data_IF_417467370212
#
_entry.id   IF_417467370212
#
_cell.length_a   1.000
_cell.length_b   1.000
_cell.length_c   1.000
_cell.angle_alpha   90.00
_cell.angle_beta   90.00
_cell.angle_gamma   90.00
#
_symmetry.space_group_name_H-M   'P 1'
#
loop_
_entity.id
_entity.type
_entity.pdbx_description
1 polymer ?
#
# COMPACT_ATOMS: atom_id res chain seq x y z
N UNK A 1 -12.50 -15.37 27.80
CA UNK A 1 -11.19 -15.53 27.04
C UNK A 1 -10.97 -15.90 25.70
N UNK A 2 -10.97 -15.97 24.54
CA UNK A 2 -11.15 -17.12 23.53
C UNK A 2 -9.35 -17.09 23.38
N UNK A 3 -9.65 -18.17 23.95
CA UNK A 3 -8.17 -19.38 23.53
C UNK A 3 -7.29 -19.21 22.17
N UNK A 4 -8.26 -19.42 21.59
CA UNK A 4 -7.78 -19.70 20.15
C UNK A 4 -6.66 -18.15 19.51
N UNK A 5 -7.47 -17.26 20.23
CA UNK A 5 -7.25 -15.62 19.94
C UNK A 5 -5.74 -15.72 20.13
N UNK A 6 -5.60 -15.87 21.15
CA UNK A 6 -4.63 -15.75 22.12
C UNK A 6 -3.18 -16.55 21.40
N UNK A 7 -3.60 -17.89 21.38
CA UNK A 7 -2.44 -18.83 20.61
C UNK A 7 -1.63 -18.10 19.04
N UNK A 8 -3.36 -17.98 18.44
CA UNK A 8 -2.85 -17.83 17.29
C UNK A 8 -1.84 -16.12 17.36
N UNK A 9 -1.64 -14.98 17.94
CA UNK A 9 -1.29 -13.85 18.31
C UNK A 9 -0.31 -14.06 18.85
N UNK A 10 -0.19 -15.27 19.88
CA UNK A 10 0.99 -15.41 20.06
C UNK A 10 2.49 -15.93 19.00
N UNK A 11 1.93 -16.82 18.80
CA UNK A 11 2.55 -17.72 17.74
C UNK A 11 2.49 -16.55 16.40
N UNK A 12 1.82 -15.61 15.60
CA UNK A 12 2.43 -15.24 14.75
C UNK A 12 3.45 -13.63 15.21
N UNK A 13 2.93 -13.14 16.36
CA UNK A 13 3.70 -12.19 17.04
C UNK A 13 5.57 -12.48 17.15
N UNK A 14 5.36 -14.11 17.87
CA UNK A 14 6.82 -14.92 17.88
C UNK A 14 7.21 -14.58 16.67
N UNK A 15 6.70 -15.16 15.45
CA UNK A 15 7.51 -15.75 14.35
C UNK A 15 7.95 -14.64 13.59
N UNK A 16 7.00 -13.41 13.90
CA UNK A 16 7.29 -12.19 13.38
C UNK A 16 8.85 -11.55 14.19
N UNK A 17 8.86 -11.90 15.10
CA UNK A 17 10.70 -11.87 15.97
C UNK A 17 11.67 -12.64 15.19
N UNK A 18 11.56 -13.48 14.64
CA UNK A 18 11.79 -14.67 14.35
C UNK A 18 12.79 -15.96 15.14
N UNK A 19 11.60 -15.19 16.67
CA UNK A 19 12.03 -16.43 17.86
C UNK A 19 11.27 -17.74 17.87
N UNK A 20 12.57 -18.58 17.91
CA UNK A 20 11.73 -20.35 17.77
C UNK A 20 11.25 -20.70 19.19
N UNK A 21 10.20 -21.34 19.46
CA UNK A 21 9.29 -21.71 20.69
C UNK A 21 10.45 -21.75 21.88
N UNK A 22 11.79 -22.36 21.78
CA UNK A 22 12.76 -22.63 22.73
C UNK A 22 13.08 -21.04 23.53
N UNK A 23 13.39 -20.09 22.14
CA UNK A 23 13.85 -18.69 22.27
C UNK A 23 13.07 -17.91 22.94
N UNK A 24 11.75 -17.84 22.94
CA UNK A 24 10.67 -17.14 23.39
C UNK A 24 10.18 -17.83 25.25
N UNK A 25 10.62 -19.17 25.25
CA UNK A 25 10.59 -19.84 26.19
C UNK A 25 11.58 -19.24 27.35
N UNK A 26 12.84 -19.07 26.94
CA UNK A 26 14.02 -18.54 27.61
C UNK A 26 13.96 -17.22 27.96
N UNK A 27 13.24 -16.52 27.14
CA UNK A 27 13.11 -14.91 27.16
C UNK A 27 11.74 -15.02 28.49
N UNK A 28 10.64 -15.53 28.38
CA UNK A 28 9.59 -15.44 29.45
C UNK A 28 9.99 -16.63 30.77
N UNK A 29 11.07 -17.12 30.57
CA UNK A 29 11.42 -17.58 32.06
C UNK A 29 10.22 -19.34 32.13
N UNK A 30 9.78 -19.38 31.12
CA UNK A 30 8.27 -20.95 30.84
C UNK A 30 9.33 -21.77 29.82
N UNK A 31 8.62 -23.20 30.24
CA UNK A 31 9.11 -24.09 29.84
C UNK A 31 8.03 -24.30 27.89
N UNK A 32 9.13 -24.81 27.08
CA UNK A 32 8.83 -24.96 25.94
C UNK A 32 7.64 -25.61 26.05
N UNK A 33 7.69 -26.66 26.48
CA UNK A 33 5.79 -27.03 26.18
C UNK A 33 4.71 -26.62 26.61
N UNK A 34 4.90 -25.63 28.02
CA UNK A 34 3.97 -24.32 28.16
C UNK A 34 3.91 -23.42 26.99
N UNK A 35 4.74 -22.65 26.31
CA UNK A 35 4.83 -22.02 24.72
C UNK A 35 4.26 -22.72 23.87
N UNK A 36 4.14 -24.33 23.48
CA UNK A 36 3.44 -25.44 22.36
C UNK A 36 2.28 -25.15 22.31
N UNK A 37 2.04 -25.70 24.23
CA UNK A 37 0.49 -25.93 24.60
C UNK A 37 -0.11 -24.47 24.24
N UNK A 38 0.10 -23.93 25.12
CA UNK A 38 0.01 -22.12 24.41
C UNK A 38 -0.78 -21.89 23.12
N UNK A 39 0.21 -21.91 22.16
CA UNK A 39 0.27 -21.90 20.42
C UNK A 39 -0.36 -22.87 19.82
N UNK A 40 -0.98 -23.80 20.67
CA UNK A 40 -2.28 -24.61 20.26
C UNK A 40 -3.02 -24.77 21.02
N UNK A 41 -3.46 -23.58 21.65
CA UNK A 41 -4.77 -23.50 22.23
C UNK A 41 -5.25 -24.70 23.48
N UNK A 42 -4.43 -25.70 24.00
CA UNK A 42 -4.28 -26.60 24.53
C UNK A 42 -4.68 -25.98 26.32
N UNK A 43 -4.58 -25.31 26.94
CA UNK A 43 -4.44 -25.19 28.05
C UNK A 43 -4.60 -22.84 28.66
N UNK A 44 -5.36 -22.63 28.89
CA UNK A 44 -5.85 -21.44 29.69
C UNK A 44 -4.78 -21.34 30.32
N UNK A 45 -3.96 -20.16 29.60
CA UNK A 45 -2.61 -19.73 30.41
C UNK A 45 -2.91 -18.51 31.91
N UNK A 46 -2.52 -18.82 33.02
CA UNK A 46 -2.24 -17.67 33.74
C UNK A 46 -2.08 -16.38 33.53
N UNK A 47 -2.49 -15.76 34.60
CA UNK A 47 -2.24 -13.69 33.78
C UNK A 47 -0.80 -13.95 33.78
N UNK A 48 0.05 -14.27 34.81
CA UNK A 48 1.27 -13.65 35.08
C UNK A 48 2.01 -14.22 33.80
N UNK A 49 1.48 -15.52 33.09
CA UNK A 49 2.11 -16.09 31.96
C UNK A 49 1.62 -15.53 30.45
N UNK A 50 0.86 -14.43 31.03
CA UNK A 50 0.58 -13.66 29.59
C UNK A 50 0.99 -12.65 29.76
N UNK A 51 0.98 -12.09 31.15
CA UNK A 51 2.20 -11.06 30.94
C UNK A 51 3.37 -10.96 30.36
N UNK A 52 4.26 -12.03 30.81
CA UNK A 52 5.31 -12.70 30.93
C UNK A 52 5.36 -12.50 29.40
N UNK A 53 4.68 -13.77 28.11
CA UNK A 53 4.64 -13.06 26.80
C UNK A 53 4.48 -11.72 26.56
N UNK A 54 3.37 -11.17 26.87
CA UNK A 54 3.63 -9.88 26.27
C UNK A 54 4.76 -8.93 26.30
N UNK A 55 5.41 -9.06 27.94
CA UNK A 55 6.54 -8.06 27.75
C UNK A 55 7.69 -8.88 26.85
N UNK A 56 7.73 -10.15 26.86
CA UNK A 56 8.89 -10.55 26.07
C UNK A 56 8.34 -10.62 24.99
N UNK A 57 7.96 -10.33 24.04
CA UNK A 57 7.32 -9.50 22.78
C UNK A 57 7.45 -8.84 22.65
N UNK A 58 7.33 -8.05 23.66
CA UNK A 58 7.38 -6.62 23.59
C UNK A 58 6.10 -5.35 23.03
N UNK A 59 4.97 -6.15 23.35
CA UNK A 59 3.90 -5.91 23.35
C UNK A 59 2.53 -5.59 24.02
N UNK A 60 1.93 -4.46 24.05
CA UNK A 60 0.74 -4.82 25.17
C UNK A 60 0.13 -6.12 24.96
N UNK A 61 -0.43 -6.19 26.76
CA UNK A 61 -0.79 -7.06 27.03
C UNK A 61 -2.50 -7.15 26.29
N UNK A 62 -3.31 -6.16 26.20
CA UNK A 62 -3.87 -6.22 25.27
C UNK A 62 -4.27 -6.57 23.68
N UNK A 63 -3.07 -6.25 23.03
CA UNK A 63 -2.76 -7.03 21.45
C UNK A 63 -2.70 -8.32 21.48
N UNK A 64 -2.50 -9.42 22.72
CA UNK A 64 -2.47 -10.67 22.84
C UNK A 64 -3.91 -11.04 22.51
N UNK A 65 -4.84 -10.35 22.80
CA UNK A 65 -6.64 -11.21 22.94
C UNK A 65 -7.33 -10.27 21.63
N UNK A 66 -6.74 -8.83 21.10
CA UNK A 66 -7.59 -8.35 19.62
C UNK A 66 -7.67 -9.69 18.65
N UNK A 67 -8.85 -10.23 18.27
CA UNK A 67 -9.21 -11.20 17.42
C UNK A 67 -8.39 -10.56 15.89
N UNK A 68 -7.60 -11.03 14.97
CA UNK A 68 -7.20 -10.16 14.19
C UNK A 68 -8.24 -11.59 13.20
N UNK A 69 -8.80 -10.81 11.96
CA UNK A 69 -9.65 -11.32 10.78
C UNK A 69 -9.11 -11.87 10.26
N UNK A 70 -8.99 -13.20 9.60
CA UNK A 70 -8.01 -13.95 8.47
C UNK A 70 -8.93 -12.66 7.27
N UNK A 71 -8.03 -12.63 6.83
CA UNK A 71 -8.24 -11.68 5.10
C UNK A 71 -8.01 -12.90 4.39
N UNK A 72 -9.05 -13.25 3.32
CA UNK A 72 -9.17 -14.47 2.33
C UNK A 72 -9.48 -13.87 1.04
N UNK A 73 -9.27 -12.50 0.56
CA UNK A 73 -9.52 -12.04 -0.70
C UNK A 73 -8.82 -10.84 -0.83
N UNK A 74 -7.39 -11.16 -0.32
CA UNK A 74 -5.95 -10.37 -0.64
C UNK A 74 -5.10 -11.14 -1.94
N UNK A 75 -4.59 -9.98 -2.13
CA UNK A 75 -3.52 -10.19 -3.48
C UNK A 75 -2.54 -9.55 -3.02
N UNK A 76 -1.84 -9.99 -2.81
CA UNK A 76 -0.29 -9.93 -2.36
C UNK A 76 0.89 -9.98 -3.34
N UNK A 77 1.31 -8.96 -4.19
CA UNK A 77 2.45 -8.67 -4.75
C UNK A 77 3.92 -8.79 -3.69
N UNK A 78 4.33 -10.40 -4.10
CA UNK A 78 6.04 -10.43 -3.57
C UNK A 78 6.74 -11.50 -4.55
N UNK A 79 7.48 -11.01 -4.86
CA UNK A 79 8.40 -11.16 -5.86
C UNK A 79 9.51 -12.69 -5.20
N UNK A 80 9.37 -12.53 -3.63
CA UNK A 80 9.91 -13.78 -2.51
C UNK A 80 8.83 -14.26 -1.93
N UNK A 81 9.09 -15.56 -1.50
CA UNK A 81 8.56 -15.87 -0.06
C UNK A 81 8.79 -15.10 1.23
N UNK A 82 7.95 -14.49 1.66
CA UNK A 82 8.39 -12.87 2.56
C UNK A 82 8.05 -13.62 3.98
N UNK A 83 9.26 -13.72 4.60
CA UNK A 83 9.18 -14.39 6.38
C UNK A 83 8.02 -13.50 7.00
N UNK A 84 7.75 -12.26 6.73
CA UNK A 84 6.36 -11.28 7.43
C UNK A 84 5.59 -11.18 6.57
N UNK A 85 4.53 -12.40 5.95
CA UNK A 85 3.61 -12.09 5.09
C UNK A 85 2.64 -11.47 6.27
N UNK A 86 2.37 -12.67 6.86
CA UNK A 86 1.79 -13.04 7.35
C UNK A 86 1.60 -11.90 8.92
N UNK A 87 2.18 -11.09 9.23
CA UNK A 87 2.49 -9.67 9.97
C UNK A 87 1.51 -8.60 9.19
N UNK A 88 1.96 -8.56 7.70
CA UNK A 88 1.56 -7.85 6.98
C UNK A 88 -0.16 -7.59 6.52
N UNK A 89 -0.68 -8.85 6.84
CA UNK A 89 -1.83 -9.24 6.32
C UNK A 89 -2.04 -8.87 8.37
N UNK A 90 -1.98 -9.22 9.31
CA UNK A 90 -2.59 -9.13 10.54
C UNK A 90 -2.81 -7.36 10.38
N UNK A 91 -1.52 -6.93 10.32
CA UNK A 91 -1.71 -5.41 9.98
C UNK A 91 -2.72 -4.54 9.60
N UNK A 92 -2.66 -5.27 8.17
CA UNK A 92 -3.43 -4.53 7.32
C UNK A 92 -5.34 -5.08 7.62
N UNK A 93 -5.10 -6.09 8.17
CA UNK A 93 -6.74 -6.80 8.53
C UNK A 93 -7.03 -5.66 9.77
N UNK A 94 -6.52 -5.55 10.68
CA UNK A 94 -6.70 -4.60 11.89
C UNK A 94 -6.86 -3.26 11.82
N UNK A 95 -6.46 -2.64 10.81
CA UNK A 95 -6.42 -1.61 9.86
C UNK A 95 -7.86 -1.44 9.40
N UNK A 96 -8.31 -2.67 8.31
CA UNK A 96 -9.43 -2.53 7.49
C UNK A 96 -10.41 -2.65 8.71
N UNK A 97 -10.48 -2.94 9.59
CA UNK A 97 -11.75 -3.56 10.70
C UNK A 97 -11.64 -2.32 10.90
N UNK A 98 -10.49 -1.34 11.63
CA UNK A 98 -10.59 -0.17 12.37
C UNK A 98 -11.33 0.80 11.78
N UNK A 99 -10.91 1.02 10.20
CA UNK A 99 -12.12 2.06 9.14
C UNK A 99 -12.69 1.68 8.72
N UNK A 100 -13.23 0.60 8.75
CA UNK A 100 -14.52 -0.35 8.28
C UNK A 100 -15.57 0.40 9.96
N UNK A 101 -14.96 0.07 11.06
CA UNK A 101 -16.19 0.52 12.05
C UNK A 101 -16.12 1.91 12.39
N UNK A 102 -15.18 2.45 12.03
CA UNK A 102 -15.34 3.86 12.12
C UNK A 102 -16.46 4.72 10.91
N UNK A 103 -15.97 4.16 9.48
CA UNK A 103 -17.42 4.12 8.50
C UNK A 103 -18.54 4.26 8.68
N UNK A 104 -18.65 2.66 9.87
CA UNK A 104 -20.37 2.56 10.26
C UNK A 104 -20.60 3.40 11.18
N UNK A 105 -19.95 3.31 12.00
CA UNK A 105 -19.99 4.25 13.15
C UNK A 105 -20.91 5.92 13.10
N UNK A 106 -20.09 6.42 12.01
CA UNK A 106 -20.01 7.76 11.13
C UNK A 106 -21.08 7.96 10.18
N UNK A 107 -21.37 6.43 9.77
CA UNK A 107 -22.10 6.33 8.63
C UNK A 107 -21.97 7.17 7.54
N UNK A 108 -20.48 6.99 6.78
CA UNK A 108 -19.66 7.33 5.82
C UNK A 108 -18.99 6.58 5.11
N UNK A 109 -20.02 5.52 5.10
CA UNK A 109 -19.68 3.99 3.94
C UNK A 109 -19.85 4.79 2.46
N UNK A 110 -18.60 4.72 1.46
CA UNK A 110 -18.43 5.24 0.10
C UNK A 110 -18.44 3.92 -0.37
N UNK A 111 -19.88 4.17 -1.81
CA UNK A 111 -19.48 2.85 -2.55
C UNK A 111 -18.40 2.76 -3.28
N UNK A 112 -18.24 1.71 -3.36
CA UNK A 112 -16.94 1.22 -4.85
C UNK A 112 -17.24 1.98 -6.37
N UNK A 113 -17.04 2.85 -6.76
CA UNK A 113 -17.65 4.00 -7.93
C UNK A 113 -17.45 3.08 -9.32
N UNK A 114 -16.26 2.42 -8.72
CA UNK A 114 -15.99 1.70 -10.64
C UNK A 114 -16.18 0.19 -10.26
N UNK A 115 -16.93 -0.71 -9.57
CA UNK A 115 -17.73 -1.82 -9.13
C UNK A 115 -18.03 -2.03 -10.60
N UNK A 116 -18.76 -1.18 -11.61
CA UNK A 116 -19.82 -1.59 -13.15
C UNK A 116 -18.18 -1.49 -13.95
N UNK A 117 -17.23 -0.94 -14.04
CA UNK A 117 -16.38 -0.87 -15.08
C UNK A 117 -15.53 -1.96 -14.74
N UNK A 118 -15.73 -3.06 -13.41
CA UNK A 118 -15.03 -4.33 -12.85
C UNK A 118 -15.86 -5.42 -13.81
N UNK A 119 -17.16 -5.43 -13.29
CA UNK A 119 -17.81 -5.98 -14.13
C UNK A 119 -18.00 -6.28 -15.70
N UNK A 120 -17.50 -5.30 -16.43
CA UNK A 120 -17.39 -5.73 -17.70
C UNK A 120 -15.77 -5.69 -18.03
N UNK A 121 -14.89 -5.56 -17.46
CA UNK A 121 -13.10 -6.01 -17.47
C UNK A 121 -12.98 -7.61 -18.23
N UNK A 122 -14.22 -8.44 -17.78
CA UNK A 122 -13.93 -9.96 -18.98
C UNK A 122 -13.97 -9.72 -20.14
N UNK A 123 -13.85 -8.51 -21.00
CA UNK A 123 -14.03 -8.17 -21.97
C UNK A 123 -13.08 -6.94 -22.55
N UNK A 124 -12.60 -6.14 -21.82
CA UNK A 124 -11.70 -4.89 -21.66
C UNK A 124 -10.27 -5.67 -21.82
N UNK A 125 -9.44 -4.84 -22.80
CA UNK A 125 -8.00 -4.98 -22.68
C UNK A 125 -7.60 -3.68 -21.14
N UNK A 126 -6.45 -3.87 -20.88
CA UNK A 126 -5.81 -3.20 -19.54
C UNK A 126 -5.90 -1.25 -20.20
N UNK A 127 -5.70 -0.92 -21.20
CA UNK A 127 -5.53 0.15 -21.75
C UNK A 127 -7.41 0.89 -21.22
N UNK A 128 -8.19 0.30 -22.47
CA UNK A 128 -9.49 0.75 -21.95
C UNK A 128 -10.24 0.70 -20.75
N UNK A 129 -9.95 -0.69 -19.90
CA UNK A 129 -10.13 -0.66 -18.37
C UNK A 129 -9.61 0.67 -17.75
N UNK A 130 -8.88 1.28 -17.86
CA UNK A 130 -7.43 2.33 -17.86
C UNK A 130 -7.84 3.60 -17.82
N UNK A 131 -8.91 3.90 -18.86
CA UNK A 131 -9.77 4.87 -19.84
C UNK A 131 -11.31 4.76 -19.40
N UNK A 132 -11.27 4.03 -18.50
CA UNK A 132 -12.93 3.90 -18.27
C UNK A 132 -13.01 4.22 -16.92
N UNK A 133 -12.45 3.57 -15.97
CA UNK A 133 -11.74 4.09 -14.74
C UNK A 133 -11.44 5.82 -14.21
N UNK A 134 -10.40 6.33 -15.75
CA UNK A 134 -10.71 8.09 -15.84
C UNK A 134 -12.13 8.38 -15.88
N UNK A 135 -12.35 7.93 -16.70
CA UNK A 135 -14.48 8.35 -16.91
C UNK A 135 -14.92 8.47 -16.15
N UNK A 136 -15.05 7.79 -15.60
CA UNK A 136 -15.97 7.13 -14.45
C UNK A 136 -15.55 8.03 -12.76
N UNK A 137 -14.06 8.03 -12.82
CA UNK A 137 -13.70 9.32 -11.61
C UNK A 137 -13.24 10.50 -11.93
N UNK A 138 -14.41 11.09 -13.40
CA UNK A 138 -14.57 12.71 -13.91
C UNK A 138 -13.06 12.93 -14.37
N UNK A 139 -12.38 12.49 -14.73
CA UNK A 139 -10.58 12.98 -15.15
C UNK A 139 -11.05 12.89 -16.54
N UNK A 140 -10.97 14.40 -17.20
CA UNK A 140 -10.06 14.71 -18.26
C UNK A 140 -9.55 13.75 -19.28
N UNK A 141 -9.62 13.49 -20.33
CA UNK A 141 -8.81 12.59 -21.19
C UNK A 141 -7.30 12.80 -21.11
N UNK A 142 -7.06 14.28 -21.19
CA UNK A 142 -5.34 14.47 -21.07
C UNK A 142 -5.37 14.82 -19.31
N UNK A 143 -5.98 15.06 -18.47
CA UNK A 143 -6.27 15.38 -17.25
C UNK A 143 -4.66 14.82 -16.32
N UNK A 144 -3.64 14.78 -15.63
CA UNK A 144 -2.89 14.31 -14.70
C UNK A 144 -3.77 14.05 -13.74
N UNK A 145 -3.29 12.99 -13.01
CA UNK A 145 -3.66 12.95 -11.40
C UNK A 145 -2.10 13.47 -10.39
N UNK A 146 -2.62 14.40 -9.74
CA UNK A 146 -2.17 15.04 -8.90
C UNK A 146 -2.23 14.51 -7.23
N UNK A 147 -3.33 14.24 -7.02
CA UNK A 147 -3.31 13.35 -5.90
C UNK A 147 -4.16 11.86 -6.31
N UNK A 148 -3.42 10.94 -5.98
CA UNK A 148 -3.89 9.56 -6.14
C UNK A 148 -4.36 8.98 -4.87
N UNK A 149 -4.41 9.52 -3.89
CA UNK A 149 -5.42 9.03 -2.84
C UNK A 149 -6.23 9.56 -2.36
N UNK A 150 -6.16 10.99 -3.00
CA UNK A 150 -8.13 11.68 -2.29
C UNK A 150 -8.94 11.25 -3.89
N UNK A 151 -8.06 11.04 -4.74
CA UNK A 151 -8.80 10.45 -5.99
C UNK A 151 -9.19 9.04 -5.43
N UNK A 152 -8.53 7.95 -5.05
CA UNK A 152 -9.02 6.43 -4.55
C UNK A 152 -9.50 6.73 -3.59
N UNK A 153 -9.82 7.10 -3.14
CA UNK A 153 -10.73 7.17 -1.60
C UNK A 153 -11.67 8.12 -1.91
N UNK A 154 -12.07 8.88 -2.82
CA UNK A 154 -13.29 9.43 -2.90
C UNK A 154 -14.06 8.43 -4.04
N UNK A 155 -13.73 7.54 -5.00
CA UNK A 155 -13.80 6.47 -5.50
C UNK A 155 -14.68 4.95 -4.28
N UNK A 156 -14.42 5.61 -3.20
CA UNK A 156 -14.92 4.07 -2.43
C UNK A 156 -13.73 3.04 -1.78
N UNK A 157 -12.02 3.57 -2.63
CA UNK A 157 -10.81 2.38 -2.31
C UNK A 157 -10.54 3.24 -1.42
N UNK A 158 -9.87 2.47 -0.11
CA UNK A 158 -9.64 2.68 1.41
C UNK A 158 -8.14 2.28 0.95
N UNK A 159 -6.94 3.61 1.45
CA UNK A 159 -6.02 3.88 1.15
C UNK A 159 -4.75 3.62 2.59
N UNK A 160 -3.88 2.27 2.32
CA UNK A 160 -3.35 2.37 3.34
C UNK A 160 -1.72 2.62 3.36
N UNK A 161 -1.03 3.76 3.75
CA UNK A 161 0.18 3.70 4.02
C UNK A 161 0.95 2.90 4.95
N UNK A 162 1.86 2.13 4.27
CA UNK A 162 2.26 0.61 5.34
C UNK A 162 3.69 1.35 5.08
N UNK A 163 4.85 1.72 6.40
CA UNK A 163 6.30 1.67 6.53
C UNK A 163 7.20 0.77 6.34
N UNK A 164 6.66 -0.31 5.35
CA UNK A 164 7.81 -1.77 5.73
C UNK A 164 9.06 -1.46 5.07
N UNK A 165 9.75 -2.19 5.68
CA UNK A 165 11.25 -2.41 5.44
C UNK A 165 11.44 -3.15 4.76
N UNK A 166 11.53 -3.79 3.37
CA UNK A 166 11.47 -5.08 2.52
C UNK A 166 11.55 -4.21 1.23
N UNK A 167 12.46 -4.75 0.29
CA UNK A 167 12.53 -4.59 -0.93
C UNK A 167 11.95 -5.25 -2.04
N UNK A 168 11.44 -6.40 -1.33
CA UNK A 168 10.37 -6.76 -2.50
C UNK A 168 8.50 -6.84 -1.87
N UNK A 169 8.17 -6.16 -1.49
CA UNK A 169 7.19 -5.65 -1.22
C UNK A 169 6.71 -4.31 -1.70
N UNK A 170 5.69 -4.12 -2.25
CA UNK A 170 5.47 -2.93 -3.02
C UNK A 170 3.69 -2.47 -2.70
N UNK A 171 3.31 -3.42 -2.79
CA UNK A 171 1.64 -2.99 -2.58
C UNK A 171 0.86 -4.65 -2.48
N UNK A 172 -0.52 -4.47 -1.69
CA UNK A 172 -1.41 -5.27 -2.24
C UNK A 172 -2.80 -4.57 -2.21
N UNK A 173 -3.55 -5.59 -2.81
CA UNK A 173 -5.04 -5.03 -2.69
C UNK A 173 -5.78 -5.69 -2.30
N UNK A 174 -6.94 -5.51 -1.63
CA UNK A 174 -8.49 -6.36 -0.78
C UNK A 174 -9.73 -5.90 -1.84
N UNK A 175 -10.07 -7.74 -1.89
CA UNK A 175 -11.50 -7.49 -2.40
C UNK A 175 -12.58 -6.94 -1.26
N UNK A 176 -13.83 -6.59 -1.73
CA UNK A 176 -14.93 -6.03 -1.35
C UNK A 176 -15.53 -7.11 0.04
N UNK A 177 -15.23 -8.46 -0.13
CA UNK A 177 -15.67 -9.20 0.85
C UNK A 177 -15.17 -9.35 1.85
N UNK A 178 -13.26 -8.51 2.02
CA UNK A 178 -12.48 -8.49 3.38
C UNK A 178 -13.18 -7.23 3.91
N UNK A 179 -14.03 -6.28 3.14
CA UNK A 179 -14.21 -4.80 3.90
C UNK A 179 -13.64 -3.97 2.90
N UNK A 180 -13.25 -4.48 1.74
CA UNK A 180 -12.38 -3.39 1.10
C UNK A 180 -13.87 -3.04 0.03
N UNK A 181 -13.14 -2.20 -1.29
CA UNK A 181 -11.75 -2.64 -1.90
C UNK A 181 -10.95 -1.46 -1.31
N UNK A 182 -9.03 -1.92 -0.98
CA UNK A 182 -8.55 -1.45 -0.15
C UNK A 182 -7.37 -1.82 -1.02
N UNK A 183 -6.32 -0.68 -0.99
CA UNK A 183 -4.91 -0.82 -1.15
C UNK A 183 -3.51 -0.59 0.19
N UNK A 184 -3.16 -1.41 -0.30
CA UNK A 184 -2.02 -1.14 0.66
C UNK A 184 -0.92 -0.67 0.30
N UNK A 185 -0.11 0.68 0.39
CA UNK A 185 1.24 0.81 -0.69
C UNK A 185 2.37 1.07 0.06
N UNK A 186 3.24 0.45 -0.18
CA UNK A 186 4.77 0.31 0.91
C UNK A 186 5.84 1.56 0.92
N UNK A 187 5.25 2.70 2.10
CA UNK A 187 5.97 3.70 1.78
C UNK A 187 7.11 4.29 2.95
N UNK A 188 8.12 2.77 2.82
CA UNK A 188 9.24 3.13 3.29
C UNK A 188 10.04 4.25 2.57
N UNK A 189 11.15 4.25 3.21
CA UNK A 189 12.16 5.83 3.04
C UNK A 189 13.01 5.48 2.01
N UNK A 190 13.13 4.29 1.46
CA UNK A 190 13.65 3.67 0.34
C UNK A 190 12.81 3.71 -0.84
N UNK A 191 12.12 4.19 -1.28
CA UNK A 191 10.61 3.45 -2.29
C UNK A 191 10.58 5.07 -2.38
N UNK A 192 10.74 5.34 -3.47
CA UNK A 192 10.61 6.86 -4.38
C UNK A 192 8.91 6.73 -4.17
N UNK A 193 8.37 8.77 -3.97
CA UNK A 193 6.89 8.44 -4.20
C UNK A 193 6.28 8.16 -5.37
N UNK A 194 7.11 8.47 -6.68
CA UNK A 194 6.76 8.05 -7.94
C UNK A 194 6.39 6.16 -8.01
N UNK A 195 7.02 5.75 -7.01
CA UNK A 195 6.87 4.33 -7.12
C UNK A 195 5.50 4.28 -6.06
N UNK A 196 5.44 4.78 -5.33
CA UNK A 196 3.93 4.92 -4.11
C UNK A 196 2.70 4.81 -4.99
N UNK A 197 3.18 6.15 -5.75
CA UNK A 197 2.22 6.43 -7.05
C UNK A 197 1.79 5.58 -7.45
N UNK A 198 2.82 5.09 -8.48
CA UNK A 198 2.61 3.80 -9.57
C UNK A 198 2.22 2.68 -8.92
N UNK A 199 2.36 1.91 -7.75
CA UNK A 199 2.01 0.93 -7.09
C UNK A 199 0.44 0.93 -6.69
N UNK A 200 -0.26 2.06 -6.23
CA UNK A 200 -1.71 2.72 -5.76
C UNK A 200 -2.36 1.95 -7.81
N UNK A 201 -1.99 2.74 -8.15
CA UNK A 201 -2.17 2.71 -9.46
C UNK A 201 -2.47 1.21 -10.46
N UNK A 202 -1.57 0.22 -9.91
CA UNK A 202 -0.95 -0.97 -9.93
C UNK A 202 -1.99 -1.92 -9.11
N UNK A 203 -2.43 -1.52 -7.89
CA UNK A 203 -2.85 -2.16 -7.11
C UNK A 203 -4.42 -2.00 -7.75
N UNK A 204 -4.85 -1.09 -8.08
CA UNK A 204 -5.70 -0.43 -8.42
C UNK A 204 -6.47 -1.00 -9.97
N UNK A 205 -5.02 -1.57 -10.62
CA UNK A 205 -5.27 -2.21 -12.07
C UNK A 205 -6.02 -3.77 -11.79
N UNK A 206 -5.69 -4.72 -10.61
CA UNK A 206 -5.35 -5.73 -9.82
C UNK A 206 -7.20 -5.52 -9.54
N UNK A 207 -7.54 -5.06 -8.68
CA UNK A 207 -9.28 -4.47 -8.13
C UNK A 207 -9.78 -4.83 -9.17
N UNK A 208 -9.49 -4.15 -10.56
CA UNK A 208 -10.38 -3.57 -11.97
C UNK A 208 -10.36 -4.79 -12.47
N UNK A 209 -8.97 -5.25 -12.94
CA UNK A 209 -9.02 -6.70 -13.93
C UNK A 209 -8.97 -8.14 -13.56
N UNK A 210 -8.71 -8.08 -12.17
CA UNK A 210 -8.49 -9.23 -11.91
C UNK A 210 -9.67 -9.73 -10.49
N UNK A 211 -10.58 -10.05 -10.59
CA UNK A 211 -11.99 -9.48 -9.44
C UNK A 211 -11.82 -10.89 -8.77
N UNK A 212 -11.38 -12.55 -9.65
CA UNK A 212 -11.13 -13.77 -9.58
C UNK A 212 -9.86 -14.32 -9.41
N UNK A 213 -9.03 -13.36 -9.17
CA UNK A 213 -7.45 -13.77 -8.71
C UNK A 213 -7.29 -13.55 -7.13
N UNK A 214 -8.21 -13.29 -6.58
CA UNK A 214 -7.67 -12.78 -4.90
C UNK A 214 -7.79 -14.22 -3.84
N UNK A 215 -6.86 -14.70 -3.80
CA UNK A 215 -6.51 -16.13 -2.72
C UNK A 215 -5.28 -15.71 -1.83
N UNK A 216 -5.87 -15.64 -0.96
CA UNK A 216 -4.42 -16.12 0.08
C UNK A 216 -3.53 -17.27 0.07
N UNK A 217 -3.91 -18.09 -0.35
CA UNK A 217 -3.01 -19.06 -0.78
C UNK A 217 -2.44 -19.63 -1.82
N UNK A 218 -2.49 -18.64 -2.65
CA UNK A 218 -1.77 -18.58 -3.57
C UNK A 218 -0.38 -17.97 -3.88
N UNK A 219 0.80 -17.83 -3.46
CA UNK A 219 1.86 -17.36 -3.71
C UNK A 219 2.91 -17.52 -4.83
N UNK A 220 1.99 -17.80 -5.61
CA UNK A 220 3.02 -17.52 -6.98
C UNK A 220 2.28 -16.57 -8.41
N UNK A 221 3.23 -15.30 -8.28
CA UNK A 221 2.84 -14.42 -9.33
C UNK A 221 2.22 -14.72 -11.00
N UNK A 222 1.00 -14.47 -11.32
CA UNK A 222 0.76 -14.98 -12.58
C UNK A 222 1.34 -13.43 -13.44
N UNK A 223 2.47 -13.70 -13.99
CA UNK A 223 3.33 -12.86 -15.20
C UNK A 223 2.53 -12.29 -15.91
N UNK A 224 1.50 -12.34 -16.40
CA UNK A 224 0.47 -12.15 -17.26
C UNK A 224 -0.67 -11.11 -16.73
N UNK A 225 -1.07 -11.41 -15.29
CA UNK A 225 -1.55 -10.42 -14.76
C UNK A 225 -0.88 -9.40 -13.81
N UNK A 226 0.17 -9.22 -13.82
CA UNK A 226 1.28 -8.16 -13.82
C UNK A 226 1.59 -7.73 -14.68
N UNK A 227 1.67 -8.21 -16.04
CA UNK A 227 1.71 -7.30 -16.73
C UNK A 227 0.46 -5.99 -17.13
N UNK A 228 -0.67 -6.96 -17.34
CA UNK A 228 -1.68 -6.24 -17.77
C UNK A 228 -1.55 -5.04 -16.63
N UNK A 229 -1.86 -5.70 -15.17
CA UNK A 229 -1.68 -4.40 -14.18
C UNK A 229 -0.81 -3.80 -14.23
N UNK A 230 -0.09 -3.15 -15.07
CA UNK A 230 1.33 -1.99 -15.52
C UNK A 230 1.24 -1.97 -15.88
N UNK A 231 0.41 -2.16 -17.38
CA UNK A 231 0.14 -1.83 -18.44
C UNK A 231 -1.40 -0.54 -18.33
N UNK A 232 -2.12 -1.44 -17.52
CA UNK A 232 -3.44 -0.21 -16.84
C UNK A 232 -2.39 0.88 -16.02
N UNK A 233 -2.08 0.96 -15.06
CA UNK A 233 -1.16 1.93 -14.01
C UNK A 233 -0.66 3.13 -15.33
N UNK A 234 0.04 2.48 -16.30
CA UNK A 234 0.86 3.33 -17.14
C UNK A 234 0.15 3.94 -18.24
N UNK A 235 -1.02 3.79 -18.37
CA UNK A 235 -2.18 4.39 -18.88
C UNK A 235 -3.41 5.26 -18.27
N UNK A 236 -3.08 4.66 -16.99
CA UNK A 236 -4.20 5.66 -15.50
C UNK A 236 -3.39 6.62 -15.34
N UNK A 237 -2.27 6.61 -15.20
CA UNK A 237 -1.52 7.68 -14.58
C UNK A 237 -0.94 8.51 -15.64
N UNK A 238 -0.72 8.19 -17.29
CA UNK A 238 -0.59 8.46 -18.41
C UNK A 238 -1.56 9.09 -19.63
N UNK A 239 -2.41 8.94 -19.53
CA UNK A 239 -3.47 8.87 -21.13
C UNK A 239 -2.84 8.89 -21.89
N UNK A 240 -2.97 8.44 -23.53
CA UNK A 240 -2.32 8.73 -24.27
C UNK A 240 -2.47 10.15 -25.06
N UNK A 241 -3.25 10.66 -24.92
CA UNK A 241 -3.73 12.19 -25.58
C UNK A 241 -2.64 13.10 -24.55
N UNK A 242 -2.96 12.80 -23.39
CA UNK A 242 -2.17 13.71 -22.24
C UNK A 242 -0.62 13.94 -22.55
N UNK A 243 -0.01 12.29 -22.45
CA UNK A 243 1.19 11.85 -22.76
C UNK A 243 1.70 12.52 -24.47
N UNK A 244 1.34 12.47 -24.99
CA UNK A 244 1.30 12.69 -26.47
C UNK A 244 1.37 14.60 -26.40
N UNK A 245 0.63 14.82 -25.75
CA UNK A 245 0.63 16.54 -26.03
C UNK A 245 1.41 16.90 -25.19
N UNK A 246 1.88 16.57 -23.92
CA UNK A 246 2.82 17.11 -23.21
C UNK A 246 4.57 16.65 -23.85
N UNK A 247 4.38 15.51 -24.56
CA UNK A 247 6.05 14.68 -24.80
C UNK A 247 6.13 15.61 -26.37
N UNK A 248 4.99 16.37 -27.13
CA UNK A 248 5.17 17.23 -28.24
C UNK A 248 5.61 18.81 -27.65
N UNK A 249 4.98 19.17 -26.73
CA UNK A 249 5.47 20.33 -26.01
C UNK A 249 6.44 20.89 -25.72
N UNK A 250 7.39 19.84 -25.39
CA UNK A 250 8.49 19.57 -24.81
C UNK A 250 9.88 19.06 -25.61
N UNK A 251 9.16 19.37 -27.41
CA UNK A 251 9.96 19.15 -28.11
C UNK A 251 11.51 19.99 -28.43
N UNK A 252 11.39 21.41 -27.49
CA UNK A 252 12.18 22.23 -27.71
C UNK A 252 13.38 21.81 -26.55
N UNK A 253 13.16 21.12 -25.66
CA UNK A 253 14.22 20.45 -24.97
C UNK A 253 15.24 19.44 -25.13
N UNK A 254 16.25 19.29 -24.19
CA UNK A 254 17.15 18.14 -24.67
C UNK A 254 16.08 17.03 -23.77
N UNK A 255 16.58 15.77 -24.30
CA UNK A 255 16.42 14.25 -24.05
C UNK A 255 16.27 14.13 -22.24
N UNK A 256 17.05 14.29 -21.50
CA UNK A 256 16.97 14.30 -20.18
C UNK A 256 15.98 15.70 -19.47
N UNK A 257 15.59 16.52 -19.84
CA UNK A 257 15.07 17.75 -19.24
C UNK A 257 13.80 17.36 -19.93
N UNK A 258 13.01 16.77 -21.24
CA UNK A 258 12.11 16.45 -21.84
C UNK A 258 11.33 15.70 -20.93
N UNK A 259 12.20 14.54 -20.38
CA UNK A 259 11.23 13.65 -19.55
C UNK A 259 11.62 13.94 -18.22
N UNK A 260 12.04 14.61 -17.81
CA UNK A 260 11.74 15.21 -17.13
C UNK A 260 10.63 15.99 -16.42
N UNK A 261 10.54 16.85 -17.40
CA UNK A 261 9.23 17.85 -17.58
C UNK A 261 7.93 16.91 -17.28
N UNK A 262 7.86 15.73 -18.21
CA UNK A 262 6.94 14.96 -18.50
C UNK A 262 6.72 14.17 -17.55
N UNK A 263 7.73 13.51 -16.76
CA UNK A 263 7.61 12.92 -15.57
C UNK A 263 6.89 13.65 -14.24
N UNK A 264 7.62 14.74 -13.88
CA UNK A 264 6.54 15.59 -13.11
C UNK A 264 5.24 16.17 -13.16
N UNK A 265 4.72 16.60 -14.35
CA UNK A 265 3.79 16.82 -15.10
C UNK A 265 2.29 15.47 -14.76
N UNK A 266 3.01 14.14 -14.89
CA UNK A 266 2.09 13.11 -14.48
C UNK A 266 2.70 12.38 -13.08
N UNK A 267 3.11 12.87 -12.13
CA UNK A 267 3.66 12.62 -11.10
C UNK A 267 4.23 10.74 -11.12
N UNK A 268 5.21 10.39 -12.31
CA UNK A 268 5.55 9.34 -12.58
C UNK A 268 7.09 9.24 -12.63
N UNK A 269 7.40 8.23 -12.69
CA UNK A 269 9.23 7.70 -12.90
C UNK A 269 9.41 8.14 -13.71
N UNK A 270 11.05 8.59 -14.19
CA UNK A 270 11.63 8.35 -15.35
C UNK A 270 11.66 7.08 -16.54
N UNK A 271 11.48 6.24 -15.58
CA UNK A 271 11.29 4.74 -16.13
C UNK A 271 9.69 5.03 -16.96
N UNK A 272 8.86 4.85 -16.06
CA UNK A 272 7.63 5.13 -16.41
C UNK A 272 7.29 5.57 -18.09
N UNK A 273 7.58 7.29 -17.96
CA UNK A 273 8.13 7.43 -19.29
C UNK A 273 8.87 6.92 -20.23
N UNK A 274 9.79 6.69 -20.19
CA UNK A 274 10.86 5.78 -20.57
C UNK A 274 9.79 4.62 -21.69
N UNK A 275 9.23 3.59 -20.46
CA UNK A 275 8.63 2.68 -21.08
C UNK A 275 7.41 3.09 -21.91
N UNK A 276 6.34 4.32 -21.77
CA UNK A 276 5.60 4.88 -22.19
C UNK A 276 5.77 5.23 -23.82
N UNK A 277 6.97 5.64 -23.90
CA UNK A 277 7.46 5.85 -25.19
C UNK A 277 7.82 4.75 -26.61
N UNK A 278 7.76 3.52 -25.26
CA UNK A 278 8.62 2.17 -26.10
C UNK A 278 7.06 1.35 -26.75
N UNK A 279 6.10 1.61 -25.56
CA UNK A 279 4.84 1.00 -25.73
C UNK A 279 4.15 1.67 -27.33
N UNK A 280 4.34 3.41 -27.48
CA UNK A 280 3.67 4.24 -28.27
C UNK A 280 4.20 3.74 -29.34
N UNK A 281 5.43 3.40 -29.80
CA UNK A 281 6.62 2.83 -30.78
C UNK A 281 6.93 4.31 -31.40
N UNK A 282 7.33 5.35 -30.43
CA UNK A 282 8.38 6.73 -30.40
C UNK A 282 9.16 6.12 -30.03
N UNK A 283 9.88 4.76 -30.05
CA UNK A 283 11.59 4.52 -29.26
C UNK A 283 11.27 2.81 -29.38
N UNK A 284 12.65 2.58 -28.88
CA UNK A 284 12.69 1.14 -29.44
C UNK A 284 13.77 0.88 -27.83
N UNK A 285 13.84 -0.37 -27.06
CA UNK A 285 14.46 -0.44 -25.93
C UNK A 285 15.69 -0.01 -25.97
N UNK A 286 16.33 0.56 -26.70
CA UNK A 286 17.91 0.92 -26.73
C UNK A 286 17.95 2.36 -25.90
N UNK A 287 16.42 3.11 -25.88
CA UNK A 287 16.22 4.36 -25.32
C UNK A 287 16.86 4.42 -23.90
N UNK A 288 16.79 3.19 -22.81
CA UNK A 288 17.62 3.14 -21.62
C UNK A 288 18.44 2.78 -21.87
N UNK A 289 19.55 2.85 -22.62
CA UNK A 289 20.87 2.74 -22.59
C UNK A 289 21.27 4.54 -22.96
N UNK A 290 20.28 4.92 -24.21
CA UNK A 290 20.65 6.38 -24.60
C UNK A 290 20.56 7.05 -23.51
N UNK A 291 19.34 7.51 -22.96
CA UNK A 291 19.08 8.26 -21.70
C UNK A 291 20.17 8.18 -20.17
N UNK A 292 20.32 7.24 -19.80
CA UNK A 292 21.50 6.47 -19.08
C UNK A 292 22.67 7.23 -19.48
N UNK A 293 23.11 7.35 -20.79
CA UNK A 293 24.44 7.78 -21.52
C UNK A 293 24.46 9.57 -21.01
N UNK A 294 22.68 9.94 -21.56
CA UNK A 294 22.67 11.67 -21.84
C UNK A 294 22.76 12.19 -20.54
N UNK A 295 21.80 11.24 -19.30
CA UNK A 295 22.09 11.54 -17.80
C UNK A 295 23.15 11.60 -16.86
N UNK A 296 24.40 10.60 -17.55
CA UNK A 296 25.51 10.45 -16.94
C UNK A 296 26.40 11.45 -17.50
N UNK A 297 26.56 12.03 -18.52
CA UNK A 297 27.21 13.26 -19.27
C UNK A 297 26.85 14.98 -18.61
N UNK A 298 25.40 14.80 -18.38
CA UNK A 298 24.96 15.74 -17.66
C UNK A 298 25.19 16.34 -16.28
N UNK A 299 25.20 15.19 -15.69
CA UNK A 299 25.45 14.94 -14.00
C UNK A 299 26.69 14.30 -13.25
N UNK A 300 27.12 13.90 -14.49
CA UNK A 300 28.11 12.74 -13.78
C UNK A 300 28.06 11.75 -13.15
N UNK A 301 26.45 10.72 -13.48
CA UNK A 301 25.95 9.73 -11.93
C UNK A 301 25.60 8.87 -13.29
N UNK A 302 25.52 7.78 -12.40
CA UNK A 302 25.10 6.19 -13.74
C UNK A 302 23.66 6.00 -13.22
N UNK A 303 22.82 6.07 -14.01
CA UNK A 303 21.17 5.78 -13.45
C UNK A 303 21.34 3.78 -13.52
N UNK A 304 20.28 3.22 -12.49
CA UNK A 304 20.51 1.66 -12.64
C UNK A 304 19.19 1.44 -13.93
N UNK A 305 19.51 0.38 -14.14
CA UNK A 305 18.36 0.05 -15.55
C UNK A 305 17.69 -0.91 -14.74
N UNK A 306 17.85 -1.51 -13.92
CA UNK A 306 16.83 -2.87 -12.98
C UNK A 306 16.12 -1.99 -11.46
N UNK A 307 15.50 -1.90 -11.28
CA UNK A 307 14.66 -2.20 -10.16
C UNK A 307 15.39 -3.19 -9.61
N UNK A 308 16.58 -3.21 -8.69
CA UNK A 308 16.65 -4.40 -8.10
C UNK A 308 15.84 -4.37 -6.91
N UNK A 309 15.70 -5.43 -6.15
CA UNK A 309 15.00 -5.61 -4.64
C UNK A 309 15.62 -4.69 -3.64
N UNK A 310 16.95 -4.69 -3.83
CA UNK A 310 17.86 -4.47 -2.68
C UNK A 310 18.74 -3.33 -3.60
N UNK A 311 18.28 -2.47 -4.40
CA UNK A 311 18.86 -1.44 -4.58
C UNK A 311 17.62 0.02 -5.43
N UNK A 312 16.47 0.03 -4.84
CA UNK A 312 15.54 0.94 -5.00
C UNK A 312 15.96 2.22 -4.12
N UNK A 313 16.94 3.06 -5.20
CA UNK A 313 17.08 4.11 -4.43
C UNK A 313 16.16 5.31 -4.45
N UNK A 314 16.02 5.62 -3.42
CA UNK A 314 14.55 6.88 -2.97
C UNK A 314 15.53 8.16 -3.99
N UNK A 315 16.70 8.22 -4.40
CA UNK A 315 16.94 9.61 -4.87
C UNK A 315 16.50 9.41 -6.61
N UNK A 316 15.34 8.98 -6.86
CA UNK A 316 14.70 9.45 -8.51
C UNK A 316 14.96 10.62 -9.03
N UNK A 317 15.68 11.17 -10.00
CA UNK A 317 15.91 12.24 -10.61
C UNK A 317 14.65 13.42 -10.52
N UNK A 318 15.00 14.83 -9.53
CA UNK A 318 13.90 15.18 -9.48
C UNK A 318 12.67 14.57 -8.68
N UNK A 319 12.64 13.80 -8.07
CA UNK A 319 11.30 13.13 -6.99
C UNK A 319 10.60 13.55 -6.27
N UNK A 320 9.67 13.19 -6.06
CA UNK A 320 8.59 14.15 -5.60
C UNK A 320 8.55 13.95 -4.12
N UNK A 321 8.23 14.45 -3.16
CA UNK A 321 8.22 15.05 -1.93
C UNK A 321 7.26 13.95 -1.17
N UNK A 322 7.49 13.45 0.37
CA UNK A 322 6.28 12.62 1.02
C UNK A 322 5.35 13.05 0.72
N UNK A 323 4.98 13.94 0.86
CA UNK A 323 3.59 14.64 1.21
C UNK A 323 2.31 14.23 -0.37
N UNK A 324 3.27 14.26 -1.53
CA UNK A 324 2.65 13.96 -2.96
C UNK A 324 1.77 12.58 -3.07
N UNK A 325 2.00 11.93 -1.88
CA UNK A 325 1.84 10.64 -1.53
C UNK A 325 0.90 10.22 -0.04
N UNK A 326 0.02 11.04 0.09
CA UNK A 326 -0.49 11.04 1.65
C UNK A 326 -2.20 10.97 1.13
N UNK A 327 -2.51 10.10 2.15
CA UNK A 327 -4.01 9.62 2.13
C UNK A 327 -4.38 10.45 3.40
N UNK A 328 -5.70 11.01 4.06
CA UNK A 328 -6.26 12.31 4.73
C UNK A 328 -7.46 10.95 5.10
N UNK A 329 -8.28 10.37 4.63
CA UNK A 329 -9.73 10.19 5.03
C UNK A 329 -9.32 9.27 6.17
N UNK A 330 -8.77 8.27 6.54
CA UNK A 330 -8.73 7.42 7.37
C UNK A 330 -8.78 8.57 8.91
N UNK A 331 -7.42 9.42 8.51
CA UNK A 331 -7.49 10.15 9.89
C UNK A 331 -8.72 11.71 9.98
N UNK A 332 -9.09 11.90 8.84
CA UNK A 332 -10.45 12.52 9.23
C UNK A 332 -11.38 11.69 9.84
N UNK A 333 -11.46 10.18 9.33
CA UNK A 333 -12.60 10.54 10.14
C UNK A 333 -12.74 9.61 11.65
N UNK A 334 -11.38 9.36 12.08
CA UNK A 334 -10.66 9.81 12.93
C UNK A 334 -11.10 10.85 14.14
N UNK A 335 -10.58 11.93 13.31
CA UNK A 335 -10.63 13.06 13.73
C UNK A 335 -12.59 13.46 14.14
N UNK A 336 -13.44 13.22 12.91
CA UNK A 336 -14.68 13.47 13.29
C UNK A 336 -15.11 12.62 13.97
N UNK A 337 -14.95 11.64 14.57
CA UNK A 337 -15.30 10.68 15.83
C UNK A 337 -15.05 11.36 17.39
N UNK A 338 -13.67 11.83 17.47
CA UNK A 338 -13.40 12.75 18.66
C UNK A 338 -14.07 13.67 18.51
N UNK A 339 -14.44 14.48 17.60
CA UNK A 339 -15.56 15.88 17.40
C UNK A 339 -16.34 15.80 17.57
N UNK A 340 -17.08 15.23 17.27
CA UNK A 340 -18.81 14.21 17.34
C UNK A 340 -18.85 13.45 18.51
N UNK A 341 -17.86 13.09 19.62
CA UNK A 341 -17.68 12.56 20.97
C UNK A 341 -18.11 11.20 21.32
N UNK A 342 -17.76 10.23 20.06
CA UNK A 342 -18.19 9.23 19.67
C UNK A 342 -16.88 8.16 20.08
N UNK A 343 -15.87 8.78 20.17
CA UNK A 343 -14.53 7.67 20.83
C UNK A 343 -13.86 9.10 20.92
N UNK A 344 -12.95 8.38 22.35
CA UNK A 344 -12.09 9.12 23.34
C UNK A 344 -10.41 9.49 22.65
N UNK A 345 -10.22 10.23 23.16
CA UNK A 345 -8.70 10.73 22.40
C UNK A 345 -7.90 9.57 22.41
N UNK A 346 -7.76 8.90 23.50
CA UNK A 346 -7.19 7.63 23.61
C UNK A 346 -7.26 6.65 22.57
N UNK A 347 -8.68 6.70 22.32
CA UNK A 347 -9.42 5.49 21.37
C UNK A 347 -8.85 6.47 19.80
N UNK A 348 -8.43 7.46 20.18
CA UNK A 348 -8.09 8.09 18.35
C UNK A 348 -6.51 7.81 18.10
N UNK A 349 -6.13 8.14 19.00
CA UNK A 349 -4.72 7.29 19.21
C UNK A 349 -4.33 5.63 19.17
N UNK A 350 -5.23 5.07 19.49
CA UNK A 350 -4.45 3.63 19.42
C UNK A 350 -5.46 3.17 18.04
N UNK A 351 -6.21 3.51 17.18
CA UNK A 351 -6.69 3.77 15.94
C UNK A 351 -5.43 4.05 14.95
N UNK A 352 -4.76 5.48 15.09
CA UNK A 352 -4.17 6.04 14.14
C UNK A 352 -2.76 5.53 14.81
N UNK A 353 -2.60 4.54 15.89
CA UNK A 353 -1.25 4.08 16.14
C UNK A 353 -0.37 4.68 16.76
N UNK A 354 -0.81 5.82 17.05
CA UNK A 354 0.21 7.10 17.51
C UNK A 354 0.16 7.28 19.28
N UNK A 355 1.29 7.95 19.99
CA UNK A 355 1.25 7.71 21.43
C UNK A 355 0.27 8.41 21.35
N UNK A 356 -0.30 9.21 23.24
CA UNK A 356 -1.89 10.14 23.45
C UNK A 356 -0.89 11.30 23.08
N UNK A 357 0.09 11.54 23.59
CA UNK A 357 0.86 12.70 23.09
C UNK A 357 0.75 13.22 21.64
N UNK A 358 1.05 12.48 21.10
CA UNK A 358 1.10 12.56 19.15
C UNK A 358 0.05 13.32 19.00
N UNK A 359 -1.34 12.55 19.98
CA UNK A 359 -2.82 12.72 19.09
C UNK A 359 -3.59 14.09 19.63
N UNK A 360 -2.65 14.51 20.84
CA UNK A 360 -2.82 15.54 21.33
C UNK A 360 -2.51 17.08 20.71
N UNK A 361 -0.77 16.71 19.80
CA UNK A 361 -0.23 17.36 18.98
C UNK A 361 -1.30 17.30 17.62
N UNK A 362 -1.47 16.24 17.41
CA UNK A 362 -2.44 16.55 16.03
C UNK A 362 -4.08 16.94 16.11
N UNK A 363 -4.37 17.22 17.45
CA UNK A 363 -5.32 17.75 17.35
C UNK A 363 -5.32 19.48 17.63
N UNK A 364 -4.05 19.58 17.97
CA UNK A 364 -3.95 21.11 18.37
C UNK A 364 -3.93 21.85 16.75
N UNK A 365 -3.28 20.69 15.64
CA UNK A 365 -2.41 21.03 14.15
C UNK A 365 -3.94 21.05 13.78
N UNK A 366 -5.26 20.46 14.25
CA UNK A 366 -6.63 20.85 13.35
C UNK A 366 -7.12 21.33 13.85
N UNK A 367 -7.22 21.90 15.14
CA UNK A 367 -7.39 23.18 15.88
C UNK A 367 -6.87 24.80 15.33
N UNK A 368 -5.41 24.42 14.76
CA UNK A 368 -5.14 26.03 14.58
C UNK A 368 -5.73 26.75 13.15
N UNK A 369 -6.42 26.37 12.57
CA UNK A 369 -6.99 26.89 11.64
C UNK A 369 -8.21 26.79 11.84
N UNK A 370 -9.04 27.11 12.40
CA UNK A 370 -10.25 26.91 12.83
C UNK A 370 -10.21 28.47 13.73
#
# INVERSE_FOLDING_TARGET
MNLNVLANNVRRLRTTQRLSQSALARKTGLSVPTIKNLENARNEPRVNTVQAIAHALEVRLQDLFIPTRELKTVRFRSSRRMQNRENILAEVSRWLDDFCWLEGMLNKRTPFALSHVRNHTGRCHSIEAANLCRIELGLRPAEPIHDICGLLESAGVKVLPLPMASNGFFGLSIGEEDGGPAIAVNVWERISVERRIFSAAHELGHLILHPNAYDVVQTEENKKEEEEANLFAGHFLMPDEGFRREWQDAAGLDAVDRVFKVKRIFHVSYKTVLARLIDQGAADKSIWARFNVAYQRRFNRKLSYKEEPMGIDPAEPCGLQPFDFCEDRFSRLVREAIESEKISISRGAEILRISVEAMQERLAGWEALQ
#
